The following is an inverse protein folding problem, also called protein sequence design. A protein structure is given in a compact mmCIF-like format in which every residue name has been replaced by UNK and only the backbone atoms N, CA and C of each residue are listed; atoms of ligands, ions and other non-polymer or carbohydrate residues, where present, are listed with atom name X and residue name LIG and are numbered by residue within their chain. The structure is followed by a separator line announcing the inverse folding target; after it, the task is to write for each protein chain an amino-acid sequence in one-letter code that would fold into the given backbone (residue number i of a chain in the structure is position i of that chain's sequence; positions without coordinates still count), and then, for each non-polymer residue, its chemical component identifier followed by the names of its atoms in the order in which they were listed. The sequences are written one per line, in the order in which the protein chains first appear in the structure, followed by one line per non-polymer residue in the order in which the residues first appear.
data_IF_158560902358
#
_entry.id   IF_158560902358
#
_cell.length_a   1.000
_cell.length_b   1.000
_cell.length_c   1.000
_cell.angle_alpha   90.00
_cell.angle_beta   90.00
_cell.angle_gamma   90.00
#
_symmetry.space_group_name_H-M   'P 1'
#
loop_
_entity.id
_entity.type
_entity.pdbx_description
1 polymer ?
#
# COMPACT_ATOMS: atom_id res chain seq x y z
N UNK A 1 -3.57 -29.79 -3.49
CA UNK A 1 -2.46 -29.17 -2.63
C UNK A 1 -3.44 -27.42 -3.58
N UNK A 2 -3.76 -26.95 -3.02
CA UNK A 2 -4.33 -25.46 -3.07
C UNK A 2 -3.41 -24.55 -3.24
N UNK A 3 -2.62 -23.89 -4.01
CA UNK A 3 -1.52 -22.86 -3.58
C UNK A 3 -1.90 -22.17 -2.75
N UNK A 4 -0.65 -20.66 -1.99
CA UNK A 4 -1.69 -19.99 -1.42
C UNK A 4 -2.79 -18.84 -1.82
N UNK A 5 -2.50 -18.61 -3.02
CA UNK A 5 -3.12 -17.65 -4.04
C UNK A 5 -4.91 -18.40 -3.82
N UNK A 6 -4.72 -19.72 -2.92
CA UNK A 6 -6.22 -19.97 -2.70
C UNK A 6 -6.17 -20.01 -1.68
N UNK A 7 -5.86 -19.95 -1.04
CA UNK A 7 -5.86 -19.36 0.56
C UNK A 7 -6.10 -18.24 1.58
N UNK A 8 -5.57 -17.19 0.72
CA UNK A 8 -5.98 -16.03 0.43
C UNK A 8 -7.35 -15.55 0.67
N UNK A 9 -8.43 -15.79 -0.13
CA UNK A 9 -10.03 -16.50 -0.37
C UNK A 9 -10.01 -16.82 0.76
N UNK A 10 -9.71 -17.44 2.18
CA UNK A 10 -10.57 -18.70 2.60
C UNK A 10 -10.58 -18.35 3.66
N UNK A 11 -9.96 -16.90 4.31
CA UNK A 11 -9.89 -16.42 5.90
C UNK A 11 -10.65 -15.65 6.20
N UNK A 12 -10.75 -14.86 5.28
CA UNK A 12 -11.46 -13.45 5.38
C UNK A 12 -12.97 -13.65 5.50
N UNK A 13 -13.69 -14.90 5.59
CA UNK A 13 -14.91 -15.77 5.99
C UNK A 13 -15.12 -16.28 7.27
N UNK A 14 -16.70 -15.57 8.02
CA UNK A 14 -17.50 -15.09 7.94
C UNK A 14 -18.08 -14.25 6.41
N UNK A 15 -17.85 -14.76 5.83
CA UNK A 15 -17.98 -13.47 4.54
C UNK A 15 -16.78 -13.61 3.44
N UNK A 16 -16.79 -14.65 2.37
CA UNK A 16 -16.90 -14.52 0.92
C UNK A 16 -15.15 -14.54 0.53
N UNK A 17 -14.92 -15.68 -0.25
CA UNK A 17 -13.26 -15.82 -0.62
C UNK A 17 -13.12 -14.79 -2.33
N UNK A 18 -12.09 -14.06 -2.20
CA UNK A 18 -11.79 -14.17 -3.45
C UNK A 18 -10.35 -14.82 -4.09
N UNK A 19 -10.96 -15.46 -5.96
CA UNK A 19 -8.94 -15.24 -6.25
C UNK A 19 -9.44 -14.44 -7.40
N UNK A 20 -7.97 -13.99 -7.14
CA UNK A 20 -7.45 -12.97 -8.07
C UNK A 20 -7.56 -13.33 -9.37
N UNK A 21 -7.85 -12.97 -10.68
CA UNK A 21 -7.53 -12.78 -11.88
C UNK A 21 -7.43 -11.50 -12.63
N UNK A 22 -6.69 -11.29 -13.54
CA UNK A 22 -6.19 -10.04 -14.22
C UNK A 22 -7.32 -9.74 -15.00
N UNK A 23 -8.03 -8.66 -14.73
CA UNK A 23 -8.74 -7.61 -15.64
C UNK A 23 -9.97 -6.81 -14.78
N UNK A 24 -9.52 -5.46 -13.75
CA UNK A 24 -10.11 -4.72 -13.35
C UNK A 24 -11.18 -3.96 -14.52
N UNK A 25 -12.18 -3.99 -14.44
CA UNK A 25 -13.11 -3.56 -15.51
C UNK A 25 -13.04 -1.67 -15.27
N UNK A 26 -12.06 -0.82 -15.77
CA UNK A 26 -12.11 0.68 -15.54
C UNK A 26 -13.34 1.23 -15.29
N UNK A 27 -13.40 2.03 -14.23
CA UNK A 27 -14.77 3.05 -14.26
C UNK A 27 -14.36 4.34 -14.13
N UNK A 28 -14.63 5.55 -14.17
CA UNK A 28 -14.05 7.06 -14.28
C UNK A 28 -13.00 7.23 -14.14
N UNK A 29 -12.52 7.45 -15.29
CA UNK A 29 -10.89 8.96 -15.68
C UNK A 29 -11.48 9.69 -15.16
N UNK A 30 -11.67 10.08 -13.93
CA UNK A 30 -11.76 11.15 -13.09
C UNK A 30 -10.76 11.81 -12.20
N UNK A 31 -10.12 10.88 -11.49
CA UNK A 31 -8.91 10.89 -10.79
C UNK A 31 -7.72 10.96 -11.42
N UNK A 32 -7.03 11.90 -12.14
CA UNK A 32 -6.10 11.67 -12.28
C UNK A 32 -4.79 11.37 -11.85
N UNK A 33 -4.42 11.71 -10.86
CA UNK A 33 -3.56 10.47 -9.84
C UNK A 33 -3.66 8.94 -9.13
N UNK A 34 -4.41 8.59 -10.08
CA UNK A 34 -4.58 7.12 -10.41
C UNK A 34 -3.80 6.35 -11.41
N UNK A 35 -3.09 5.57 -10.98
CA UNK A 35 -2.19 4.54 -12.26
C UNK A 35 -3.64 3.54 -12.92
N UNK A 36 -4.56 4.09 -13.56
CA UNK A 36 -6.10 3.17 -13.93
C UNK A 36 -5.37 2.18 -14.96
N UNK A 37 -4.29 2.19 -15.42
CA UNK A 37 -3.65 1.48 -17.01
C UNK A 37 -2.59 0.33 -16.17
N UNK A 38 -2.65 0.60 -14.78
CA UNK A 38 -1.21 -0.72 -14.12
C UNK A 38 -0.09 1.01 -14.15
N UNK A 39 1.33 0.30 -13.47
CA UNK A 39 2.26 1.34 -12.83
C UNK A 39 3.08 0.63 -13.95
N UNK A 40 3.54 1.66 -14.96
CA UNK A 40 4.96 1.78 -15.47
C UNK A 40 5.91 2.05 -14.86
N UNK A 41 7.17 0.63 -14.95
CA UNK A 41 8.51 1.26 -13.78
C UNK A 41 9.95 1.03 -14.88
N UNK A 42 10.87 1.50 -14.65
CA UNK A 42 11.89 1.69 -15.76
C UNK A 42 12.92 1.65 -14.61
N UNK A 43 14.34 1.21 -15.00
CA UNK A 43 15.56 1.14 -13.35
C UNK A 43 16.41 2.10 -14.15
N UNK A 44 16.92 3.54 -13.65
CA UNK A 44 17.90 3.93 -14.43
C UNK A 44 19.33 3.38 -14.12
N UNK A 45 20.08 3.75 -15.47
CA UNK A 45 21.47 2.49 -15.75
C UNK A 45 22.01 3.02 -14.28
N UNK A 46 21.65 4.11 -13.46
CA UNK A 46 23.06 3.66 -12.18
C UNK A 46 21.84 2.82 -10.68
N UNK A 47 21.06 2.18 -11.38
CA UNK A 47 20.57 1.41 -10.16
C UNK A 47 21.10 0.04 -10.33
N UNK A 48 21.89 -0.73 -8.97
CA UNK A 48 22.31 -1.76 -8.90
C UNK A 48 21.81 -3.07 -8.99
N UNK A 49 22.04 -4.02 -8.58
CA UNK A 49 21.51 -4.78 -8.45
C UNK A 49 20.50 -5.46 -6.72
N UNK A 50 21.25 -4.51 -6.21
CA UNK A 50 20.17 -4.86 -4.60
C UNK A 50 19.14 -3.39 -4.84
N UNK A 51 19.43 -2.47 -5.37
CA UNK A 51 18.46 -1.44 -5.45
C UNK A 51 17.04 -2.11 -6.50
N UNK A 52 17.77 -2.71 -7.65
CA UNK A 52 16.34 -3.84 -8.54
C UNK A 52 15.82 -4.50 -8.06
N UNK A 53 16.70 -5.79 -7.34
CA UNK A 53 15.99 -6.79 -6.35
C UNK A 53 15.29 -5.97 -5.15
N UNK A 54 15.61 -5.00 -4.52
CA UNK A 54 14.32 -4.66 -3.70
C UNK A 54 13.22 -3.96 -3.94
N UNK A 55 13.59 -3.12 -4.87
CA UNK A 55 12.10 -2.68 -5.49
C UNK A 55 11.39 -3.67 -6.14
N UNK A 56 12.04 -4.76 -6.92
CA UNK A 56 11.10 -5.38 -7.07
C UNK A 56 9.93 -6.85 -6.28
N UNK A 57 10.95 -6.83 -5.64
CA UNK A 57 10.26 -7.38 -4.18
C UNK A 57 9.35 -6.69 -3.84
N UNK A 58 9.53 -5.35 -3.57
CA UNK A 58 8.53 -4.69 -3.11
C UNK A 58 7.21 -4.16 -4.34
N UNK A 59 7.24 -3.99 -5.49
CA UNK A 59 6.29 -4.08 -6.48
C UNK A 59 5.62 -5.54 -6.24
N UNK A 60 6.51 -6.70 -6.39
CA UNK A 60 5.25 -7.77 -6.61
C UNK A 60 4.54 -8.34 -5.21
N UNK A 61 4.86 -7.82 -3.75
CA UNK A 61 4.28 -7.50 -3.11
C UNK A 61 3.20 -6.83 -2.42
N UNK A 62 3.08 -6.04 -3.04
CA UNK A 62 1.48 -4.95 -3.81
C UNK A 62 0.83 -5.76 -4.79
N UNK A 63 1.66 -6.09 -5.54
CA UNK A 63 0.71 -6.53 -6.79
C UNK A 63 0.18 -8.19 -6.50
N UNK A 64 0.62 -8.66 -5.65
CA UNK A 64 0.34 -10.65 -4.90
C UNK A 64 -1.06 -9.81 -4.46
N UNK A 65 -1.54 -9.22 -3.75
CA UNK A 65 -2.73 -9.08 -2.87
C UNK A 65 -3.57 -7.84 -3.04
N UNK A 66 -3.19 -7.27 -4.24
CA UNK A 66 -4.08 -5.99 -4.96
C UNK A 66 -4.36 -6.31 -6.60
N UNK A 67 -5.31 -5.07 -7.00
CA UNK A 67 -4.81 -5.50 -8.48
C UNK A 67 -4.31 -4.75 -9.57
N UNK A 68 -3.58 -4.26 -8.86
CA UNK A 68 -2.43 -3.42 -9.23
C UNK A 68 -1.43 -4.03 -9.92
N UNK A 69 -0.99 -3.42 -11.27
CA UNK A 69 -0.25 -4.55 -12.12
C UNK A 69 1.03 -3.47 -12.56
N UNK A 70 2.21 -4.09 -12.37
CA UNK A 70 3.62 -3.33 -12.48
C UNK A 70 4.41 -3.58 -14.02
N UNK A 71 4.49 -3.26 -14.63
CA UNK A 71 4.87 -3.36 -15.97
C UNK A 71 6.61 -2.65 -15.76
N UNK A 72 7.18 -3.92 -15.95
CA UNK A 72 9.15 -3.15 -16.20
C UNK A 72 9.12 -3.07 -17.54
N UNK A 73 9.83 -1.89 -17.83
CA UNK A 73 10.36 -1.80 -19.38
C UNK A 73 11.95 -1.80 -19.05
N UNK A 74 12.73 -2.20 -20.57
CA UNK A 74 14.01 -2.50 -20.35
C UNK A 74 14.60 -0.90 -20.69
N UNK A 75 14.27 0.00 -21.03
CA UNK A 75 14.78 0.88 -21.59
C UNK A 75 13.75 2.19 -21.14
N UNK A 76 14.28 3.53 -21.16
CA UNK A 76 13.54 4.92 -20.78
C UNK A 76 13.07 5.11 -22.29
N UNK A 77 13.29 4.90 -23.14
CA UNK A 77 12.72 4.77 -24.64
C UNK A 77 11.59 4.56 -25.04
N UNK A 78 11.35 2.78 -24.18
CA UNK A 78 10.13 2.53 -24.13
C UNK A 78 8.88 3.39 -23.47
N UNK A 79 9.40 4.11 -22.48
CA UNK A 79 8.39 4.51 -21.50
C UNK A 79 8.36 6.25 -22.47
N UNK A 80 8.87 6.40 -23.23
CA UNK A 80 8.50 7.99 -23.77
C UNK A 80 7.47 7.99 -24.17
N UNK A 81 6.89 9.51 -23.70
CA UNK A 81 5.39 9.99 -23.82
C UNK A 81 4.61 9.14 -22.80
N UNK A 82 4.99 7.65 -21.85
CA UNK A 82 4.08 7.41 -20.83
C UNK A 82 4.09 8.26 -19.70
N UNK A 83 2.75 7.78 -18.86
CA UNK A 83 3.03 8.12 -17.35
C UNK A 83 4.32 7.25 -17.05
N UNK A 84 5.33 7.20 -16.60
CA UNK A 84 6.34 5.90 -15.31
C UNK A 84 7.06 6.06 -14.20
N UNK A 85 7.54 5.28 -13.34
CA UNK A 85 8.11 5.67 -12.31
C UNK A 85 9.85 5.14 -12.63
N UNK A 86 10.41 6.17 -12.62
CA UNK A 86 11.74 6.30 -12.81
C UNK A 86 12.29 5.50 -11.37
N UNK A 87 13.11 4.44 -11.66
CA UNK A 87 13.73 3.87 -10.07
C UNK A 87 15.27 4.63 -10.06
N UNK A 88 15.90 5.02 -9.16
CA UNK A 88 17.02 5.55 -9.17
C UNK A 88 17.98 5.69 -8.10
N UNK A 89 18.79 6.70 -7.80
CA UNK A 89 19.45 6.85 -6.54
C UNK A 89 18.94 8.60 -6.40
N UNK A 90 19.23 9.23 -5.44
CA UNK A 90 19.14 10.59 -5.15
C UNK A 90 20.27 11.20 -5.44
N UNK A 91 20.72 12.28 -6.13
CA UNK A 91 22.41 12.56 -6.20
C UNK A 91 22.47 13.61 -5.07
N UNK A 92 21.54 14.54 -4.91
CA UNK A 92 21.48 15.46 -4.10
C UNK A 92 21.24 14.77 -2.41
N UNK A 93 20.78 13.79 -2.28
CA UNK A 93 20.62 13.36 -0.53
C UNK A 93 21.14 11.45 -1.23
N UNK A 94 22.19 11.11 -0.85
CA UNK A 94 22.62 9.66 -0.89
C UNK A 94 22.30 8.81 -0.34
N UNK A 95 21.31 9.13 0.96
CA UNK A 95 20.56 8.58 2.01
C UNK A 95 18.99 8.24 1.93
N UNK A 96 18.59 9.33 1.10
CA UNK A 96 17.22 9.58 1.20
C UNK A 96 16.45 8.83 0.56
N UNK A 97 15.36 8.54 1.02
CA UNK A 97 14.13 7.81 0.69
C UNK A 97 12.72 8.66 0.00
N UNK A 98 12.36 9.19 -1.68
CA UNK A 98 11.37 9.45 -1.53
C UNK A 98 10.90 9.31 -3.03
N UNK A 99 9.30 9.71 -2.70
CA UNK A 99 7.97 9.31 -3.75
C UNK A 99 7.27 10.22 -4.03
N UNK A 100 6.42 10.39 -4.57
CA UNK A 100 5.05 10.99 -4.77
C UNK A 100 4.11 10.58 -4.31
N UNK A 101 3.20 11.07 -4.08
CA UNK A 101 1.49 10.38 -3.48
C UNK A 101 0.52 10.51 -4.64
N UNK A 102 0.94 9.64 -5.14
CA UNK A 102 -0.20 9.18 -5.96
C UNK A 102 0.46 9.26 -7.56
N UNK A 103 -0.27 9.34 -8.46
CA UNK A 103 0.16 9.81 -10.27
C UNK A 103 0.58 11.05 -10.57
N UNK A 104 1.37 11.28 -10.52
CA UNK A 104 1.66 12.94 -11.33
C UNK A 104 1.42 13.08 -12.53
N UNK A 105 1.65 12.04 -13.47
CA UNK A 105 1.79 11.76 -15.26
C UNK A 105 2.92 12.06 -15.40
N UNK A 106 3.60 11.58 -16.52
CA UNK A 106 4.74 11.70 -17.37
C UNK A 106 5.80 11.06 -16.61
N UNK A 107 6.71 11.78 -16.42
CA UNK A 107 8.22 11.32 -15.22
C UNK A 107 7.70 11.38 -14.08
N UNK A 108 7.85 10.32 -13.08
CA UNK A 108 8.15 10.55 -11.79
C UNK A 108 9.30 9.53 -11.28
N UNK A 109 9.87 10.35 -10.42
CA UNK A 109 11.09 9.32 -9.63
C UNK A 109 10.41 9.01 -8.44
N UNK A 110 11.25 7.54 -8.29
CA UNK A 110 11.18 7.30 -7.10
C UNK A 110 12.78 6.91 -6.66
N UNK A 111 13.18 7.90 -5.63
CA UNK A 111 14.24 7.82 -4.90
C UNK A 111 14.92 6.74 -4.15
N UNK A 112 15.42 6.05 -4.19
CA UNK A 112 16.13 4.71 -2.82
C UNK A 112 17.48 5.00 -2.86
N UNK A 113 17.90 6.13 -1.96
CA UNK A 113 19.31 5.79 -1.67
C UNK A 113 19.78 4.76 -0.73
N UNK A 114 21.02 5.27 -0.45
CA UNK A 114 21.75 4.09 0.69
C UNK A 114 20.84 3.92 1.81
N UNK A 115 20.48 2.48 2.25
CA UNK A 115 19.95 2.10 3.16
C UNK A 115 18.35 1.62 2.55
N UNK A 116 17.88 2.51 1.70
CA UNK A 116 16.47 2.51 1.28
C UNK A 116 16.24 1.36 0.02
N UNK A 117 17.56 0.73 -0.23
CA UNK A 117 16.96 -0.67 -1.36
C UNK A 117 16.59 -1.33 -0.54
N UNK A 118 16.41 -1.63 0.31
CA UNK A 118 15.68 -2.98 1.10
C UNK A 118 14.04 -3.23 1.01
N UNK A 119 13.67 -3.93 1.46
CA UNK A 119 12.27 -4.70 1.10
C UNK A 119 11.06 -3.20 1.48
N UNK A 120 11.35 -2.82 2.81
CA UNK A 120 10.93 -2.07 4.10
C UNK A 120 10.52 -0.51 2.85
N UNK A 121 11.67 -0.27 2.74
CA UNK A 121 11.69 1.32 2.46
C UNK A 121 11.56 1.23 0.43
N UNK A 122 11.63 0.37 -0.17
CA UNK A 122 10.96 0.42 -1.64
C UNK A 122 9.35 0.04 -1.48
N UNK A 123 8.84 -0.65 -0.34
CA UNK A 123 7.78 -1.33 -0.42
C UNK A 123 6.74 -0.17 0.16
N UNK A 124 7.37 0.73 1.09
CA UNK A 124 6.92 2.10 1.49
C UNK A 124 6.67 2.97 0.51
N UNK A 125 7.77 3.22 0.00
CA UNK A 125 8.08 4.49 -1.39
C UNK A 125 6.99 3.93 -2.71
N UNK A 126 6.85 2.77 -2.62
CA UNK A 126 5.42 1.97 -3.87
C UNK A 126 4.63 2.55 -3.17
N UNK A 127 4.17 2.35 -1.93
CA UNK A 127 2.76 2.85 -1.49
C UNK A 127 2.39 4.45 -1.66
N UNK A 128 3.59 5.10 -1.28
CA UNK A 128 3.46 6.80 -1.76
C UNK A 128 3.19 6.68 -2.99
N UNK A 129 3.52 5.99 -4.42
CA UNK A 129 3.37 6.28 -5.43
C UNK A 129 2.29 5.45 -6.02
N UNK A 130 1.57 4.67 -5.01
CA UNK A 130 -0.03 4.26 -5.11
C UNK A 130 -0.88 5.07 -4.76
N UNK A 131 -0.17 6.15 -3.89
CA UNK A 131 -1.72 6.95 -3.24
C UNK A 131 -1.92 7.17 -1.87
N UNK A 132 -0.95 6.27 -1.41
CA UNK A 132 -0.95 6.56 0.46
C UNK A 132 -0.11 7.22 1.45
N UNK A 133 -0.76 8.57 2.02
CA UNK A 133 -0.21 9.19 3.06
C UNK A 133 0.25 8.27 4.08
N UNK A 134 1.80 9.20 4.99
CA UNK A 134 1.71 8.63 6.20
C UNK A 134 0.78 8.55 6.74
N UNK A 135 0.71 7.13 7.85
CA UNK A 135 -0.63 7.13 8.44
C UNK A 135 -0.47 7.58 9.61
N UNK A 136 0.90 8.96 10.25
CA UNK A 136 0.63 9.87 10.79
C UNK A 136 0.26 10.99 10.46
N UNK A 137 -0.06 11.40 9.09
CA UNK A 137 -0.77 12.39 9.21
C UNK A 137 -1.86 12.19 8.14
N UNK A 138 -2.67 11.23 9.12
CA UNK A 138 -4.28 11.47 9.10
C UNK A 138 -5.00 12.10 9.72
N UNK A 139 -5.70 12.87 8.90
CA UNK A 139 -7.06 13.88 9.73
C UNK A 139 -8.08 13.23 10.85
N UNK A 140 -7.70 12.31 11.46
CA UNK A 140 -8.14 11.66 12.27
C UNK A 140 -7.21 11.01 13.13
N UNK A 141 -5.47 11.09 13.06
CA UNK A 141 -4.49 10.91 13.94
C UNK A 141 -4.75 10.86 15.14
N UNK A 142 -5.01 12.26 15.56
CA UNK A 142 -5.30 12.94 17.16
C UNK A 142 -5.68 12.17 17.92
N UNK A 143 -6.86 11.02 17.49
CA UNK A 143 -7.77 10.21 18.12
C UNK A 143 -7.15 8.72 18.60
N UNK A 144 -5.37 8.75 17.99
CA UNK A 144 -4.86 7.44 18.12
C UNK A 144 -3.57 7.97 18.52
N UNK A 145 -3.17 8.57 18.19
CA UNK A 145 -1.51 9.34 18.36
C UNK A 145 -1.51 10.50 19.83
N UNK A 146 -0.35 10.69 20.16
CA UNK A 146 -0.14 11.80 20.67
C UNK A 146 1.37 12.26 20.25
N UNK A 147 0.84 13.76 19.91
CA UNK A 147 2.87 14.07 19.33
C UNK A 147 3.70 15.00 20.21
N UNK A 148 4.98 14.82 20.25
CA UNK A 148 5.67 15.67 21.49
C UNK A 148 6.36 16.58 20.77
N UNK A 149 5.19 17.99 20.40
CA UNK A 149 5.48 18.81 19.97
C UNK A 149 7.26 19.68 19.82
N UNK A 150 7.41 19.69 21.30
CA UNK A 150 8.49 20.49 21.42
C UNK A 150 9.86 19.49 21.04
N UNK A 151 9.97 18.02 21.14
CA UNK A 151 10.87 17.68 20.24
C UNK A 151 11.06 17.37 18.77
N UNK A 152 9.59 17.29 18.28
CA UNK A 152 9.67 17.72 17.04
C UNK A 152 10.15 19.14 16.47
N UNK A 153 10.00 19.90 17.27
CA UNK A 153 10.50 21.40 16.92
C UNK A 153 12.07 21.94 17.02
N UNK A 154 12.43 21.17 17.92
CA UNK A 154 14.17 21.37 18.29
C UNK A 154 14.35 20.62 17.12
N UNK A 155 14.19 19.12 16.55
CA UNK A 155 14.82 19.32 15.30
C UNK A 155 14.06 19.85 14.07
N UNK A 156 13.73 20.61 14.05
CA UNK A 156 13.28 21.47 12.51
C UNK A 156 12.12 20.25 11.85
N UNK A 157 11.37 19.40 12.30
CA UNK A 157 11.00 18.71 11.39
C UNK A 157 9.10 19.01 11.41
N UNK A 158 8.24 19.98 11.73
CA UNK A 158 7.07 20.45 11.78
C UNK A 158 6.29 19.63 10.64
N UNK A 159 6.61 20.40 9.76
CA UNK A 159 6.33 19.89 8.59
C UNK A 159 6.01 18.48 7.86
N UNK A 160 6.33 18.17 8.71
CA UNK A 160 6.67 16.23 8.57
C UNK A 160 5.37 15.92 9.40
N UNK A 161 4.76 16.41 10.31
CA UNK A 161 4.11 16.31 11.04
C UNK A 161 2.61 17.15 11.37
N UNK A 162 2.54 17.83 9.75
CA UNK A 162 1.30 18.28 9.40
C UNK A 162 0.15 17.29 9.40
N UNK A 163 -0.75 17.64 10.38
CA UNK A 163 -2.33 16.67 9.79
C UNK A 163 -2.83 16.83 7.93
N UNK A 164 -3.31 15.95 7.26
CA UNK A 164 -3.81 16.36 6.39
C UNK A 164 -5.59 16.30 6.78
N UNK A 165 -5.85 17.41 5.68
CA UNK A 165 -7.65 17.46 5.90
C UNK A 165 -8.41 16.18 5.59
N UNK A 166 -9.62 16.32 5.49
CA UNK A 166 -10.18 15.12 5.11
C UNK A 166 -11.01 15.28 3.69
N UNK A 167 -10.20 15.93 2.87
CA UNK A 167 -10.13 16.37 1.88
C UNK A 167 -8.86 15.64 0.92
N UNK A 168 -8.17 15.91 1.69
CA UNK A 168 -6.79 15.23 1.25
C UNK A 168 -6.49 14.03 1.40
N UNK A 169 -7.02 13.34 2.76
CA UNK A 169 -6.85 11.67 3.06
C UNK A 169 -7.92 11.14 3.37
N UNK A 170 -8.66 10.80 2.70
CA UNK A 170 -10.08 9.52 2.70
C UNK A 170 -8.96 8.37 3.12
N UNK A 171 -9.56 7.85 4.36
CA UNK A 171 -9.82 6.79 4.88
C UNK A 171 -10.31 5.18 4.78
N UNK A 172 -11.36 5.78 3.65
CA UNK A 172 -12.62 4.99 3.37
C UNK A 172 -13.23 4.04 4.38
N UNK A 173 -13.08 5.31 5.57
CA UNK A 173 -13.68 3.67 6.97
C UNK A 173 -12.78 2.85 7.64
N UNK A 174 -11.53 3.12 7.43
CA UNK A 174 -10.25 2.05 7.72
C UNK A 174 -10.02 2.36 9.33
N UNK A 175 -10.12 1.32 10.12
CA UNK A 175 -9.26 1.91 11.18
C UNK A 175 -7.85 2.47 11.06
N UNK A 176 -7.30 3.19 12.11
CA UNK A 176 -5.88 3.71 12.25
C UNK A 176 -5.08 2.42 12.54
N UNK A 177 -3.92 2.33 11.78
CA UNK A 177 -3.11 1.36 11.66
C UNK A 177 -2.20 1.42 12.06
N UNK A 178 -1.52 1.44 13.81
CA UNK A 178 -0.28 1.26 14.14
C UNK A 178 0.93 0.79 13.70
N UNK A 179 0.64 -0.38 12.90
CA UNK A 179 1.37 -1.57 12.04
C UNK A 179 1.81 -1.23 10.98
N UNK A 180 1.02 0.16 10.01
CA UNK A 180 0.93 0.41 8.85
C UNK A 180 2.69 0.81 8.22
N UNK A 181 2.83 -0.07 7.14
CA UNK A 181 3.88 0.28 6.83
C UNK A 181 4.30 1.90 6.16
N UNK A 182 3.46 1.96 6.19
CA UNK A 182 3.34 4.04 5.78
C UNK A 182 3.48 4.54 7.46
N UNK A 183 3.17 3.89 8.36
CA UNK A 183 3.53 4.72 9.70
C UNK A 183 4.74 5.18 10.08
N UNK A 184 4.94 6.31 10.83
CA UNK A 184 6.39 6.38 11.22
C UNK A 184 6.79 5.75 12.65
N UNK A 185 8.08 5.29 12.43
CA UNK A 185 8.51 4.17 14.16
C UNK A 185 8.54 5.37 14.44
N UNK A 186 8.75 4.68 16.31
CA UNK A 186 8.59 5.26 17.64
C UNK A 186 9.68 4.69 18.09
N UNK A 187 10.78 5.96 18.73
CA UNK A 187 11.73 5.34 19.71
C UNK A 187 10.57 5.10 21.73
N UNK A 188 10.86 4.17 22.10
CA UNK A 188 10.12 3.92 23.31
C UNK A 188 10.63 4.93 24.25
N UNK A 189 12.31 5.13 24.45
CA UNK A 189 12.85 6.48 25.05
C UNK A 189 12.90 7.75 24.87
N UNK A 190 12.72 7.72 23.52
CA UNK A 190 13.01 9.43 22.81
C UNK A 190 11.48 9.64 21.71
N UNK A 191 10.43 9.28 21.91
CA UNK A 191 9.40 9.32 21.33
C UNK A 191 8.77 10.76 20.68
N UNK A 192 8.73 10.54 19.52
CA UNK A 192 8.38 11.69 18.90
C UNK A 192 6.88 11.99 18.89
N UNK A 193 5.91 10.20 18.50
CA UNK A 193 4.97 9.92 18.52
C UNK A 193 4.90 8.87 19.69
N UNK A 194 3.81 9.18 20.61
CA UNK A 194 3.53 8.37 21.43
C UNK A 194 1.59 8.02 21.37
N UNK A 195 1.45 6.57 21.03
CA UNK A 195 0.40 6.22 20.55
C UNK A 195 -0.33 6.03 22.31
N UNK A 196 -1.89 6.65 22.16
CA UNK A 196 -2.73 6.48 23.35
C UNK A 196 -2.85 5.11 23.76
N UNK A 197 -3.03 4.20 22.68
CA UNK A 197 -3.46 2.50 23.73
C UNK A 197 -1.82 2.28 23.62
N UNK A 198 -1.80 2.46 24.91
CA UNK A 198 -0.21 1.39 25.66
C UNK A 198 -0.14 0.44 24.33
N UNK A 199 -0.63 -0.64 24.36
CA UNK A 199 -0.59 -2.05 23.75
C UNK A 199 0.21 -1.68 22.07
N UNK A 200 0.27 -0.65 21.79
CA UNK A 200 1.12 -0.17 20.29
C UNK A 200 2.12 0.09 20.22
N UNK A 201 2.77 0.55 21.94
CA UNK A 201 4.09 1.41 22.30
C UNK A 201 5.51 0.77 21.35
N UNK A 202 5.28 -0.40 20.80
CA UNK A 202 6.01 -1.08 19.87
C UNK A 202 5.93 -1.51 18.74
N UNK A 203 4.25 -1.09 18.19
CA UNK A 203 4.05 -1.32 16.61
C UNK A 203 3.85 -0.79 16.03
N UNK A 204 4.39 0.61 15.79
CA UNK A 204 4.73 1.47 14.93
C UNK A 204 6.21 1.22 14.14
N UNK A 205 5.97 1.79 12.72
CA UNK A 205 7.96 1.51 11.97
C UNK A 205 7.55 0.09 11.63
N UNK A 206 6.54 -0.53 11.42
CA UNK A 206 6.58 -2.30 11.11
C UNK A 206 7.19 -2.36 9.70
N UNK A 207 8.32 -2.96 9.45
CA UNK A 207 8.95 -3.37 7.90
C UNK A 207 8.00 -4.22 7.18
N UNK A 208 6.67 -4.45 7.58
CA UNK A 208 5.19 -5.06 6.52
C UNK A 208 4.18 -4.44 6.21
N UNK A 209 4.30 -4.41 4.82
CA UNK A 209 3.16 -4.17 4.36
C UNK A 209 1.55 -5.00 4.77
N UNK A 210 1.01 -3.77 5.80
CA UNK A 210 -0.26 -4.83 6.56
C UNK A 210 -1.26 -4.79 5.86
N UNK A 211 -2.39 -5.82 6.34
CA UNK A 211 -3.85 -6.10 5.71
C UNK A 211 -4.49 -5.02 5.70
N UNK A 212 -4.43 -3.63 6.47
CA UNK A 212 -5.03 -2.27 6.45
C UNK A 212 -4.40 -1.48 4.92
N UNK A 213 -3.22 -1.60 5.39
CA UNK A 213 -2.60 -0.59 3.78
C UNK A 213 -2.88 -1.64 2.87
N UNK A 214 -3.06 -3.10 2.23
CA UNK A 214 -3.63 -3.54 1.45
C UNK A 214 -4.93 -3.04 1.34
N UNK A 215 -6.18 -3.54 2.28
CA UNK A 215 -7.40 -2.95 2.02
C UNK A 215 -7.30 -1.64 1.31
N UNK A 216 -6.69 -0.55 2.01
CA UNK A 216 -6.92 0.74 1.64
C UNK A 216 -6.43 1.14 0.21
N UNK A 217 -5.52 0.30 -0.52
CA UNK A 217 -5.24 0.08 -1.95
C UNK A 217 -6.19 -0.42 -2.70
N UNK A 218 -6.93 -1.88 -2.20
CA UNK A 218 -7.94 -2.13 -3.22
C UNK A 218 -8.74 -1.61 -2.93
N UNK A 219 -9.36 -0.55 -1.64
CA UNK A 219 -10.28 0.61 -1.83
C UNK A 219 -10.38 1.75 -2.85
N UNK A 220 -9.08 1.84 -2.75
CA UNK A 220 -8.91 3.64 -3.38
C UNK A 220 -9.19 3.21 -5.02
N UNK A 221 -8.29 2.37 -5.27
CA UNK A 221 -8.25 1.27 -7.06
C UNK A 221 -9.58 0.85 -7.15
N UNK A 222 -10.38 0.83 -5.92
CA UNK A 222 -11.88 -0.02 -6.52
C UNK A 222 -12.03 -1.64 -6.84
N UNK A 223 -10.89 -1.92 -6.33
CA UNK A 223 -9.98 -3.45 -6.57
C UNK A 223 -11.26 -4.51 -6.52
N UNK A 224 -12.49 -4.68 -5.38
CA UNK A 224 -13.22 -4.94 -5.04
C UNK A 224 -14.82 -4.99 -6.31
N UNK A 225 -14.86 -4.21 -7.22
CA UNK A 225 -15.45 -4.05 -8.12
C UNK A 225 -15.82 -4.86 -9.22
N UNK A 226 -14.39 -6.15 -8.87
CA UNK A 226 -14.15 -7.57 -9.86
C UNK A 226 -14.77 -8.44 -8.83
N UNK A 227 -15.05 -8.26 -7.66
CA UNK A 227 -15.88 -9.12 -7.18
C UNK A 227 -17.66 -9.78 -7.11
N UNK A 228 -18.32 -8.36 -7.94
CA UNK A 228 -19.35 -8.57 -7.81
C UNK A 228 -19.87 -9.64 -9.52
N UNK A 229 -19.12 -9.87 -10.32
CA UNK A 229 -19.54 -10.32 -11.23
C UNK A 229 -19.62 -12.09 -11.33
N UNK A 230 -18.79 -12.70 -10.54
CA UNK A 230 -18.49 -13.93 -9.81
C UNK A 230 -19.29 -14.80 -9.02
N UNK A 231 -19.84 -14.43 -8.26
CA UNK A 231 -21.07 -14.57 -7.10
C UNK A 231 -22.24 -14.83 -8.07
N UNK A 232 -23.07 -13.93 -8.85
CA UNK A 232 -23.58 -14.20 -10.24
C UNK A 232 -23.28 -15.76 -10.61
N UNK A 233 -22.45 -15.98 -11.49
CA UNK A 233 -21.97 -16.86 -12.10
C UNK A 233 -21.89 -17.91 -11.75
N UNK A 234 -21.63 -18.52 -10.26
CA UNK A 234 -21.56 -19.15 -9.17
C UNK A 234 -23.21 -19.84 -8.78
N UNK A 235 -23.34 -18.72 -8.45
CA UNK A 235 -25.08 -18.90 -8.31
C UNK A 235 -25.77 -19.37 -9.45
N UNK A 236 -25.54 -18.65 -10.29
CA UNK A 236 -26.39 -19.09 -11.86
C UNK A 236 -26.03 -20.66 -12.26
N UNK A 237 -24.90 -21.31 -11.56
CA UNK A 237 -24.63 -22.77 -11.70
C UNK A 237 -24.53 -23.67 -10.96
N UNK A 238 -25.18 -23.43 -9.77
CA UNK A 238 -26.01 -24.50 -8.87
C UNK A 238 -24.22 -25.30 -8.17
N UNK A 239 -23.28 -24.74 -8.17
CA UNK A 239 -22.42 -25.43 -7.57
C UNK A 239 -22.36 -24.52 -5.96
N UNK A 240 -23.31 -23.87 -5.74
CA UNK A 240 -23.39 -23.39 -4.12
C UNK A 240 -24.70 -23.26 -3.05
N UNK A 241 -24.38 -24.78 -3.78
CA UNK A 241 -25.58 -25.95 -2.80
C UNK A 241 -24.42 -26.29 -1.50
N UNK A 242 -23.62 -25.25 -0.60
CA UNK A 242 -23.18 -25.47 0.45
C UNK A 242 -24.28 -26.13 1.30
N UNK A 243 -24.04 -27.63 2.14
CA UNK A 243 -24.52 -28.06 3.24
C UNK A 243 -24.73 -27.08 4.43
N UNK A 244 -25.91 -26.86 4.12
CA UNK A 244 -26.63 -25.65 5.70
C UNK A 244 -26.80 -27.09 6.10
N UNK A 245 -26.54 -28.21 5.98
CA UNK A 245 -27.70 -29.47 7.38
C UNK A 245 -26.19 -30.14 8.02
N UNK A 246 -25.31 -30.18 8.02
CA UNK A 246 -24.28 -30.38 9.31
C UNK A 246 -23.90 -29.43 10.73
N UNK A 247 -24.22 -28.09 10.51
CA UNK A 247 -23.95 -27.34 11.71
C UNK A 247 -25.77 -27.50 12.68
N UNK A 248 -26.01 -28.23 12.55
CA UNK A 248 -27.71 -28.66 13.55
C UNK A 248 -27.37 -29.86 14.60
N UNK A 249 -26.29 -30.48 14.86
CA UNK A 249 -26.12 -32.26 15.61
C UNK A 249 -25.04 -31.75 16.44
N UNK A 250 -24.33 -30.26 16.75
CA UNK A 250 -23.76 -30.39 18.26
C UNK A 250 -24.37 -29.67 19.42
N UNK A 251 -25.53 -29.06 19.30
CA UNK A 251 -25.91 -28.81 20.60
C UNK A 251 -27.15 -29.50 20.77
N UNK A 252 -26.65 -30.70 21.31
CA UNK A 252 -27.88 -31.54 22.02
C UNK A 252 -26.71 -31.83 23.50
#
# INVERSE_FOLDING_TARGET
MLTIRTLFCLTVLGFSLVIVNSKAQRRNASNENLWVDGVTYVFDDKADQKLREGFTLAVKAWEKDTCINFTLMSTIEEVKGKDYLLVTYDEKDPKGCLSHVGKLGGYQPIYLGFGCESFLHAAHEVGHALGLYHTQNRHDRDQYIKLEWDRIKEEQLEDQFVPLTEEQNENYGLPYDYGSIMHYGSSIQDARIIPLNEYYKTTMGSPLISFIDLLMINKHYNCTAVCAKIVIHLYSRNQLTFRLSRLRQSLK
#
